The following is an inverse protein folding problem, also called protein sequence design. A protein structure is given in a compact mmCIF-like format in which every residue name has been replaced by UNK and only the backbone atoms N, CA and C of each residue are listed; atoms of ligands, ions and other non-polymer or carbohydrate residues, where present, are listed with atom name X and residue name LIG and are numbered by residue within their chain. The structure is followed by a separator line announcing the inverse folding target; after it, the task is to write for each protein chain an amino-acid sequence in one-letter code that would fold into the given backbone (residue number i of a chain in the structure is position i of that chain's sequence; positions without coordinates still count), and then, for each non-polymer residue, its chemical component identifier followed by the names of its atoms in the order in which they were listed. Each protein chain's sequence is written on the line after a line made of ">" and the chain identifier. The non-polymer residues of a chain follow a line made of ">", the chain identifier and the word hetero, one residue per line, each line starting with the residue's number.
data_IF_634245914232
#
_entry.id   IF_634245914232
#
_cell.length_a   1.000
_cell.length_b   1.000
_cell.length_c   1.000
_cell.angle_alpha   90.00
_cell.angle_beta   90.00
_cell.angle_gamma   90.00
#
_symmetry.space_group_name_H-M   'P 1'
#
loop_
_entity.id
_entity.type
_entity.pdbx_description
1 polymer ?
#
# COMPACT_ATOMS: atom_id res chain seq x y z
N UNK A 1 -16.51 16.52 -14.69
CA UNK A 1 -16.49 16.70 -16.66
C UNK A 1 -16.72 15.32 -16.87
N UNK A 2 -17.14 14.99 -17.97
CA UNK A 2 -16.81 13.41 -18.96
C UNK A 2 -15.59 13.50 -18.71
N UNK A 3 -14.65 14.51 -19.42
CA UNK A 3 -12.87 14.36 -19.52
C UNK A 3 -12.32 14.04 -18.06
N UNK A 4 -12.61 14.24 -17.19
CA UNK A 4 -12.35 14.25 -15.84
C UNK A 4 -11.87 12.82 -15.23
N UNK A 5 -13.83 12.37 -15.35
CA UNK A 5 -13.95 10.61 -15.10
C UNK A 5 -13.28 9.89 -16.00
N UNK A 6 -13.13 10.15 -17.68
CA UNK A 6 -12.34 9.58 -18.15
C UNK A 6 -11.12 9.67 -17.61
N UNK A 7 -10.36 10.73 -17.66
CA UNK A 7 -8.79 10.35 -16.37
C UNK A 7 -8.59 10.20 -15.54
N UNK A 8 -9.62 10.09 -14.44
CA UNK A 8 -9.43 9.27 -13.17
C UNK A 8 -9.99 7.97 -13.64
N UNK A 9 -10.10 7.52 -14.35
CA UNK A 9 -10.62 5.87 -15.04
C UNK A 9 -9.03 5.24 -15.22
N UNK A 10 -8.81 6.61 -16.49
CA UNK A 10 -7.54 5.91 -17.33
C UNK A 10 -6.37 6.16 -16.37
N UNK A 11 -6.27 7.20 -15.58
CA UNK A 11 -5.45 6.57 -14.68
C UNK A 11 -5.01 5.47 -13.75
N UNK A 12 -6.42 5.22 -13.56
CA UNK A 12 -6.46 4.11 -12.40
C UNK A 12 -6.15 2.78 -13.09
N UNK A 13 -6.27 2.47 -14.81
CA UNK A 13 -6.39 1.75 -15.27
C UNK A 13 -4.74 1.19 -15.70
N UNK A 14 -4.27 2.55 -16.02
CA UNK A 14 -2.91 2.67 -16.25
C UNK A 14 -2.12 2.23 -15.60
N UNK A 15 -1.63 2.20 -14.66
CA UNK A 15 -0.96 1.32 -13.20
C UNK A 15 -0.99 -0.19 -13.14
N UNK A 16 -2.16 -0.43 -13.13
CA UNK A 16 -2.64 -2.19 -13.34
C UNK A 16 -2.08 -3.00 -14.93
N UNK A 17 -2.38 -1.85 -16.38
CA UNK A 17 -2.72 -2.51 -16.77
C UNK A 17 -0.80 -3.29 -17.64
N UNK A 18 0.12 -2.03 -17.23
CA UNK A 18 1.27 -1.99 -17.58
C UNK A 18 2.28 -3.27 -16.35
N UNK A 19 1.56 -3.39 -15.26
CA UNK A 19 2.05 -4.38 -14.46
C UNK A 19 1.87 -5.70 -15.18
N UNK A 20 0.62 -6.04 -15.48
CA UNK A 20 -0.07 -6.97 -16.00
C UNK A 20 0.93 -7.08 -17.45
N UNK A 21 0.91 -6.55 -18.04
CA UNK A 21 1.73 -6.39 -19.53
C UNK A 21 3.20 -6.70 -19.45
N UNK A 22 3.80 -6.57 -18.16
CA UNK A 22 5.35 -6.61 -17.99
C UNK A 22 5.57 -7.62 -17.52
N UNK A 23 4.51 -8.41 -16.43
CA UNK A 23 4.21 -9.70 -15.87
C UNK A 23 4.62 -10.75 -17.28
N UNK A 24 3.52 -10.01 -18.16
CA UNK A 24 2.84 -11.13 -19.15
C UNK A 24 4.43 -11.16 -20.13
N UNK A 25 4.64 -10.07 -20.56
CA UNK A 25 5.83 -9.93 -21.07
C UNK A 25 6.89 -11.08 -20.98
N UNK A 26 7.68 -10.81 -19.43
CA UNK A 26 8.63 -11.65 -18.91
C UNK A 26 8.15 -13.46 -18.66
N UNK A 27 6.73 -13.64 -18.40
CA UNK A 27 6.41 -15.03 -18.34
C UNK A 27 6.70 -15.49 -20.20
N UNK A 28 5.99 -14.64 -20.68
CA UNK A 28 5.78 -15.44 -22.59
C UNK A 28 7.75 -15.45 -22.96
N UNK A 29 8.40 -14.41 -22.29
CA UNK A 29 9.74 -14.46 -22.50
C UNK A 29 10.54 -15.31 -22.40
N UNK A 30 10.42 -15.62 -20.65
CA UNK A 30 11.03 -16.99 -19.97
C UNK A 30 10.15 -18.09 -20.55
N UNK A 31 9.10 -18.30 -20.82
CA UNK A 31 8.19 -19.69 -21.88
C UNK A 31 9.32 -19.58 -23.07
N UNK A 32 9.57 -18.89 -24.07
CA UNK A 32 9.94 -18.71 -25.16
C UNK A 32 11.79 -19.06 -24.49
N UNK A 33 12.37 -18.57 -23.85
CA UNK A 33 13.88 -18.90 -23.51
C UNK A 33 14.19 -20.57 -23.07
N UNK A 34 12.79 -20.73 -22.59
CA UNK A 34 12.95 -22.47 -22.31
C UNK A 34 12.45 -23.21 -23.10
N UNK A 35 11.97 -22.88 -24.03
CA UNK A 35 11.44 -23.51 -25.59
C UNK A 35 12.43 -24.00 -26.05
N UNK A 36 13.72 -23.18 -26.16
CA UNK A 36 15.36 -23.31 -26.87
C UNK A 36 16.04 -25.06 -26.47
N UNK A 37 15.49 -25.57 -27.91
CA UNK A 37 16.77 -26.36 -27.58
C UNK A 37 18.03 -26.33 -27.87
N UNK A 38 18.88 -27.05 -26.84
CA UNK A 38 20.22 -26.25 -26.86
C UNK A 38 20.89 -27.24 -27.98
N UNK A 39 20.85 -26.39 -29.35
CA UNK A 39 21.64 -26.75 -30.60
C UNK A 39 22.46 -25.19 -31.04
N UNK A 40 23.50 -25.89 -31.24
CA UNK A 40 24.67 -24.63 -31.78
C UNK A 40 24.99 -23.82 -31.52
N UNK A 41 26.32 -22.67 -30.96
CA UNK A 41 26.56 -21.62 -31.30
C UNK A 41 25.98 -20.46 -30.69
N UNK A 42 24.72 -20.17 -30.31
CA UNK A 42 24.47 -18.42 -30.47
C UNK A 42 23.81 -18.21 -28.94
N UNK A 43 23.27 -19.66 -28.32
CA UNK A 43 23.01 -19.39 -26.72
C UNK A 43 23.58 -18.78 -25.66
N UNK A 44 23.28 -17.27 -25.79
CA UNK A 44 23.94 -16.04 -24.93
C UNK A 44 23.91 -16.47 -23.70
N UNK A 45 22.68 -17.31 -23.03
CA UNK A 45 22.55 -17.37 -21.52
C UNK A 45 22.75 -19.12 -21.55
N UNK A 46 23.62 -19.08 -20.36
CA UNK A 46 23.70 -20.49 -20.02
C UNK A 46 22.70 -21.17 -19.54
N UNK A 47 22.78 -22.67 -19.20
CA UNK A 47 21.90 -23.02 -18.07
C UNK A 47 21.48 -22.59 -17.06
N UNK A 48 22.63 -22.52 -15.84
CA UNK A 48 22.34 -21.94 -14.98
C UNK A 48 21.94 -19.99 -14.66
N UNK A 49 21.76 -19.92 -15.78
CA UNK A 49 21.72 -18.21 -15.90
C UNK A 49 19.85 -18.37 -16.12
N UNK A 50 19.68 -19.33 -16.68
CA UNK A 50 17.85 -18.92 -17.58
C UNK A 50 17.25 -20.16 -15.89
N UNK A 51 18.11 -21.08 -15.04
CA UNK A 51 17.41 -21.11 -13.58
C UNK A 51 16.69 -19.59 -13.04
N UNK A 52 18.41 -19.15 -13.02
CA UNK A 52 18.11 -17.84 -12.15
C UNK A 52 17.05 -17.19 -12.65
N UNK A 53 16.72 -16.77 -13.68
CA UNK A 53 15.39 -15.98 -14.45
C UNK A 53 14.68 -16.48 -14.04
N UNK A 54 14.01 -18.15 -14.39
CA UNK A 54 12.78 -18.74 -13.77
C UNK A 54 12.62 -18.59 -12.35
N UNK A 55 13.64 -18.56 -11.57
CA UNK A 55 13.10 -18.12 -9.92
C UNK A 55 13.21 -17.11 -9.55
N UNK A 56 13.50 -16.31 -10.34
CA UNK A 56 13.42 -14.56 -10.03
C UNK A 56 12.01 -14.19 -10.51
N UNK A 57 11.41 -14.72 -11.70
CA UNK A 57 9.83 -14.48 -12.29
C UNK A 57 9.01 -15.08 -11.52
N UNK A 58 8.69 -16.31 -10.76
CA UNK A 58 8.16 -16.49 -10.15
C UNK A 58 7.98 -16.14 -8.70
N UNK A 59 9.57 -15.99 -8.07
CA UNK A 59 9.28 -14.90 -6.57
C UNK A 59 8.76 -13.65 -6.99
N UNK A 60 8.89 -12.68 -8.24
CA UNK A 60 7.91 -11.53 -8.59
C UNK A 60 6.51 -11.96 -8.95
N UNK A 61 5.85 -12.91 -9.83
CA UNK A 61 4.88 -13.25 -9.73
C UNK A 61 4.52 -13.90 -8.33
N UNK A 62 4.83 -14.42 -7.46
CA UNK A 62 4.18 -14.52 -6.32
C UNK A 62 4.19 -13.34 -5.02
N UNK A 63 5.30 -12.25 -4.68
CA UNK A 63 4.96 -11.15 -4.43
C UNK A 63 3.81 -10.06 -5.16
N UNK A 64 3.24 -10.22 -6.42
CA UNK A 64 2.48 -9.29 -6.97
C UNK A 64 0.91 -10.36 -6.82
N UNK A 65 1.49 -11.59 -6.39
CA UNK A 65 -0.44 -12.15 -6.18
C UNK A 65 -0.52 -11.71 -4.25
N UNK A 66 0.83 -11.68 -3.62
CA UNK A 66 0.56 -11.67 -2.28
C UNK A 66 0.18 -10.25 -1.99
N UNK A 67 0.63 -9.29 -2.70
CA UNK A 67 0.06 -7.87 -2.69
C UNK A 67 -1.23 -7.63 -3.45
N UNK A 68 -1.66 -8.21 -4.34
CA UNK A 68 -2.51 -8.25 -4.99
C UNK A 68 -3.97 -8.71 -3.95
N UNK A 69 -3.77 -9.28 -3.12
CA UNK A 69 -5.00 -9.70 -2.18
C UNK A 69 -4.44 -8.92 -1.02
N UNK A 70 -3.76 -8.74 -0.46
CA UNK A 70 -3.58 -7.92 0.57
C UNK A 70 -3.89 -6.30 0.05
N UNK A 71 -4.09 -5.85 -1.09
CA UNK A 71 -4.51 -4.86 -1.37
C UNK A 71 -6.06 -4.45 -1.87
N UNK A 72 -6.48 -5.87 -1.79
CA UNK A 72 -7.89 -5.95 -1.85
C UNK A 72 -8.70 -6.27 -1.03
N UNK A 73 -7.81 -6.33 0.31
CA UNK A 73 -8.70 -6.66 1.45
C UNK A 73 -8.57 -5.25 2.18
N UNK A 74 -7.21 -4.47 1.77
CA UNK A 74 -7.54 -2.99 2.54
C UNK A 74 -8.46 -2.52 1.36
N UNK A 75 -8.97 -2.63 0.51
CA UNK A 75 -9.78 -1.54 -0.35
C UNK A 75 -11.42 -2.41 0.40
N UNK A 76 -11.61 -3.65 0.81
CA UNK A 76 -12.93 -3.77 1.04
C UNK A 76 -13.11 -3.70 2.83
N UNK A 77 -11.30 -2.90 3.76
CA UNK A 77 -11.65 -2.58 4.81
C UNK A 77 -11.92 -1.34 4.67
N UNK A 78 -11.63 -0.43 3.95
CA UNK A 78 -11.89 1.00 3.67
C UNK A 78 -13.52 0.90 2.82
N UNK A 79 -13.46 0.05 2.60
CA UNK A 79 -15.30 0.34 1.99
C UNK A 79 -16.36 0.09 3.10
N UNK A 80 -15.91 -0.98 4.29
CA UNK A 80 -16.48 -1.36 5.35
C UNK A 80 -16.42 -0.35 6.43
N UNK A 81 -15.29 0.85 6.32
CA UNK A 81 -15.14 1.71 7.33
C UNK A 81 -16.28 3.03 6.46
N UNK A 82 -15.74 3.17 5.27
CA UNK A 82 -16.83 3.96 5.31
C UNK A 82 -18.25 3.47 4.71
N UNK A 83 -19.05 2.61 5.22
CA UNK A 83 -20.12 2.05 5.75
C UNK A 83 -20.43 2.09 7.01
N UNK A 84 -19.44 2.30 7.97
CA UNK A 84 -19.38 2.30 9.81
C UNK A 84 -19.31 0.71 9.91
N UNK A 85 -19.07 -0.14 8.87
CA UNK A 85 -18.72 -1.56 9.61
C UNK A 85 -17.31 -1.86 10.23
N UNK A 86 -17.62 -1.09 11.20
CA UNK A 86 -15.95 -1.26 12.31
C UNK A 86 -15.07 -2.09 11.95
N UNK A 87 -16.37 -3.16 12.57
CA UNK A 87 -15.61 -4.87 13.23
C UNK A 87 -15.47 -5.36 11.47
N UNK A 88 -15.77 -5.38 10.41
CA UNK A 88 -15.36 -5.71 9.41
C UNK A 88 -14.15 -4.85 8.42
N UNK A 89 -14.43 -3.69 8.78
CA UNK A 89 -13.55 -2.89 8.27
C UNK A 89 -11.84 -3.28 9.38
N UNK A 90 -11.63 -3.26 10.27
CA UNK A 90 -10.81 -3.79 11.06
C UNK A 90 -10.08 -5.29 10.75
N UNK A 91 -11.40 -6.50 10.76
CA UNK A 91 -10.97 -7.87 10.31
C UNK A 91 -10.21 -7.47 8.78
N UNK A 92 -10.67 -6.83 8.26
CA UNK A 92 -10.55 -6.71 6.60
C UNK A 92 -8.53 -6.36 6.27
N UNK A 93 -8.61 -5.17 7.08
CA UNK A 93 -7.39 -4.30 6.84
C UNK A 93 -6.07 -5.32 8.37
N UNK A 94 -6.90 -5.40 9.38
CA UNK A 94 -5.45 -6.84 9.46
C UNK A 94 -5.16 -8.00 8.65
N UNK A 95 -6.50 -8.61 7.96
CA UNK A 95 -6.27 -9.31 6.77
C UNK A 95 -4.69 -8.91 5.43
N UNK A 96 -5.15 -7.60 5.48
CA UNK A 96 -4.40 -6.59 4.60
C UNK A 96 -2.45 -6.45 4.95
N UNK A 97 -2.79 -6.25 6.39
CA UNK A 97 -1.58 -6.24 7.27
C UNK A 97 -1.04 -7.42 7.37
N UNK A 98 -1.32 -8.51 7.40
CA UNK A 98 -0.72 -9.91 7.15
C UNK A 98 0.18 -9.91 5.90
N UNK A 99 -0.96 -9.45 4.82
CA UNK A 99 0.23 -9.63 3.14
C UNK A 99 0.70 -8.35 2.64
N UNK A 100 0.55 -7.18 3.68
CA UNK A 100 1.52 -6.08 3.47
C UNK A 100 2.08 -5.78 4.64
N UNK A 101 2.79 -6.26 5.19
CA UNK A 101 3.97 -5.95 6.45
C UNK A 101 4.52 -4.67 5.93
N UNK A 102 4.87 -4.12 4.67
CA UNK A 102 5.58 -2.93 4.78
C UNK A 102 4.85 -1.94 4.58
N UNK A 103 3.39 -2.08 4.07
CA UNK A 103 2.64 -0.68 4.02
C UNK A 103 2.07 -0.12 5.26
N UNK A 104 2.05 1.16 5.06
CA UNK A 104 1.14 2.10 6.58
C UNK A 104 -0.40 1.73 6.52
N UNK A 105 -0.69 1.69 5.34
CA UNK A 105 -2.31 2.27 4.99
C UNK A 105 -3.26 0.57 5.53
N UNK A 106 -2.48 -0.57 6.15
CA UNK A 106 -3.67 -1.30 7.06
C UNK A 106 -3.90 -0.47 8.72
N UNK A 107 -2.72 -0.13 8.77
CA UNK A 107 -2.25 0.03 9.70
C UNK A 107 -3.22 1.75 10.44
N UNK A 108 -3.44 2.87 9.24
CA UNK A 108 -4.70 4.06 8.66
C UNK A 108 -5.85 3.27 9.16
N UNK A 109 -6.51 2.32 8.42
CA UNK A 109 -7.48 2.04 8.53
C UNK A 109 -7.67 1.12 9.56
N UNK A 110 -6.81 0.30 10.05
CA UNK A 110 -7.48 0.22 11.56
C UNK A 110 -7.81 1.14 12.60
N UNK A 111 -6.95 2.02 12.70
CA UNK A 111 -6.84 3.34 13.51
C UNK A 111 -7.82 3.74 13.19
N UNK A 112 -8.68 3.92 12.09
CA UNK A 112 -9.32 4.54 12.06
C UNK A 112 -11.11 4.37 12.01
N UNK A 113 -10.84 2.65 12.40
CA UNK A 113 -11.97 1.71 12.79
C UNK A 113 -11.94 2.40 14.11
N UNK A 114 -10.33 1.97 14.90
CA UNK A 114 -10.65 2.48 16.20
C UNK A 114 -10.62 3.57 16.76
N UNK A 115 -10.57 4.47 15.84
CA UNK A 115 -11.24 6.15 16.00
C UNK A 115 -12.43 6.18 16.27
N UNK A 116 -13.33 5.58 15.34
CA UNK A 116 -14.30 5.46 15.07
C UNK A 116 -15.21 4.86 15.90
N UNK A 117 -14.96 3.82 16.61
CA UNK A 117 -15.12 2.91 17.51
C UNK A 117 -15.20 3.51 19.16
N UNK A 118 -14.31 4.68 19.17
CA UNK A 118 -14.00 4.96 20.48
C UNK A 118 -12.90 4.38 21.23
N UNK A 119 -12.44 3.15 20.93
CA UNK A 119 -11.10 2.75 21.09
C UNK A 119 -10.00 3.72 21.09
N UNK A 120 -9.51 4.77 21.54
CA UNK A 120 -8.48 6.50 20.89
C UNK A 120 -7.30 5.04 21.46
N UNK A 121 -6.65 4.62 22.62
CA UNK A 121 -5.93 4.01 22.92
C UNK A 121 -5.11 3.10 21.81
N UNK A 122 -6.79 2.00 21.25
CA UNK A 122 -6.20 1.27 20.19
C UNK A 122 -5.65 2.48 18.81
N UNK A 123 -6.20 3.01 18.85
CA UNK A 123 -5.98 3.97 17.20
C UNK A 123 -4.66 4.45 17.56
N UNK A 124 -4.32 5.03 19.17
CA UNK A 124 -2.95 5.53 19.07
C UNK A 124 -1.72 4.01 19.02
N UNK A 125 -1.89 2.88 19.39
CA UNK A 125 -0.88 2.01 18.53
C UNK A 125 -1.12 1.92 17.25
N UNK A 126 -2.32 1.58 16.52
CA UNK A 126 -2.27 1.85 15.36
C UNK A 126 -1.46 2.90 14.31
N UNK A 127 -1.75 4.33 14.72
CA UNK A 127 -1.09 5.18 14.14
C UNK A 127 0.32 5.23 14.28
N UNK A 128 0.79 4.50 15.46
CA UNK A 128 2.07 4.90 15.70
C UNK A 128 2.94 3.68 14.79
N UNK A 129 2.05 2.65 14.71
CA UNK A 129 2.66 1.35 13.76
C UNK A 129 2.64 2.23 12.11
N UNK A 130 1.71 2.54 11.90
CA UNK A 130 2.10 2.96 10.58
C UNK A 130 3.19 4.27 10.11
N UNK A 131 2.73 5.06 11.25
CA UNK A 131 4.31 6.09 11.06
C UNK A 131 5.77 5.48 11.24
N UNK A 132 5.45 4.37 12.26
CA UNK A 132 7.04 3.74 11.97
C UNK A 132 7.73 3.03 11.07
N UNK A 133 6.22 2.83 9.78
CA UNK A 133 6.32 2.28 8.76
C UNK A 133 6.87 3.39 6.88
N UNK A 134 6.00 4.69 7.68
CA UNK A 134 6.22 6.16 7.02
C UNK A 134 6.63 7.04 7.77
N UNK A 135 7.69 7.27 8.07
CA UNK A 135 8.06 8.84 9.42
C UNK A 135 7.53 9.92 8.70
N UNK A 136 7.64 9.99 7.37
CA UNK A 136 7.46 11.57 6.45
C UNK A 136 6.20 11.47 6.12
N UNK A 137 5.19 10.49 6.02
CA UNK A 137 3.67 10.69 5.56
C UNK A 137 3.03 11.76 6.67
N UNK A 138 2.89 12.57 6.49
CA UNK A 138 2.21 13.74 7.58
C UNK A 138 0.67 13.38 8.00
N UNK A 139 0.60 12.79 6.91
CA UNK A 139 -1.40 12.06 7.24
C UNK A 139 -1.43 11.06 8.33
N UNK A 140 0.03 10.23 8.61
CA UNK A 140 -0.52 9.61 9.51
C UNK A 140 -0.38 9.83 11.09
N UNK A 141 0.81 11.62 10.88
CA UNK A 141 0.69 12.08 12.23
C UNK A 141 -0.61 12.61 12.30
N UNK A 142 -1.50 13.48 11.39
CA UNK A 142 -2.77 13.38 11.84
C UNK A 142 -3.39 12.73 12.28
N UNK A 143 -3.67 11.58 11.68
CA UNK A 143 -4.10 10.65 12.31
C UNK A 143 -4.18 10.16 13.85
N UNK A 144 -2.58 10.63 13.77
CA UNK A 144 -2.27 10.15 16.01
C UNK A 144 -2.38 11.33 16.41
N UNK A 145 -2.90 12.64 15.58
CA UNK A 145 -2.97 13.84 16.54
C UNK A 145 -4.58 14.17 16.64
N UNK A 146 -5.34 13.18 16.10
CA UNK A 146 -6.76 12.95 16.29
C UNK A 146 -7.49 12.09 17.47
N UNK A 147 -6.10 11.03 17.47
CA UNK A 147 -6.41 10.19 18.13
C UNK A 147 -5.98 10.47 19.65
N UNK A 148 -4.82 11.46 19.84
CA UNK A 148 -4.58 12.28 21.13
C UNK A 148 -4.72 13.36 21.53
N UNK A 149 -4.47 13.59 22.65
CA UNK A 149 -4.64 14.74 23.58
C UNK A 149 -3.21 15.37 24.04
N UNK A 150 -2.93 16.50 24.71
CA UNK A 150 -1.99 16.89 25.36
C UNK A 150 -0.96 17.19 24.63
N UNK A 151 0.69 16.97 25.67
CA UNK A 151 1.96 17.17 24.71
C UNK A 151 2.06 15.95 23.65
N UNK A 152 1.20 14.92 23.36
CA UNK A 152 1.63 14.26 22.10
C UNK A 152 0.81 14.71 20.96
N UNK A 153 -0.27 15.14 21.21
CA UNK A 153 -1.38 15.50 20.09
C UNK A 153 -0.19 17.10 19.91
N UNK A 154 -0.16 18.09 20.44
CA UNK A 154 1.25 18.55 20.54
C UNK A 154 2.03 18.52 19.31
N UNK A 155 2.98 17.63 19.81
CA UNK A 155 4.16 17.01 19.16
C UNK A 155 3.43 16.46 17.17
N UNK A 156 2.66 15.63 17.71
CA UNK A 156 2.02 15.11 16.33
C UNK A 156 1.42 16.46 15.07
N UNK A 157 0.98 17.39 15.46
CA UNK A 157 0.48 18.42 14.64
C UNK A 157 2.02 19.24 14.65
N UNK A 158 2.96 19.68 14.96
CA UNK A 158 4.47 19.93 14.86
C UNK A 158 4.81 19.40 13.77
N UNK A 159 4.45 18.03 13.28
CA UNK A 159 5.07 16.72 12.79
C UNK A 159 4.42 17.18 11.45
N UNK A 160 2.79 17.40 11.49
CA UNK A 160 2.05 17.96 10.26
C UNK A 160 2.55 19.47 9.81
N UNK A 161 2.76 19.78 10.24
CA UNK A 161 3.03 21.63 10.45
C UNK A 161 4.71 21.06 9.30
N UNK A 162 5.22 20.82 9.73
CA UNK A 162 7.01 20.60 9.41
C UNK A 162 6.66 19.77 7.95
N UNK A 163 6.18 18.26 7.98
CA UNK A 163 5.85 17.89 6.68
C UNK A 163 5.48 18.39 5.37
N UNK A 164 3.96 19.23 6.02
CA UNK A 164 2.77 19.41 5.13
C UNK A 164 3.02 21.25 5.31
N UNK A 165 4.00 21.68 5.26
CA UNK A 165 3.77 23.38 5.51
C UNK A 165 2.58 24.48 4.77
N UNK A 166 2.50 23.43 3.41
CA UNK A 166 1.02 24.48 2.43
C UNK A 166 -0.30 24.01 3.42
N UNK A 167 -0.53 23.30 4.62
CA UNK A 167 -1.61 22.29 4.91
C UNK A 167 -1.95 23.93 5.83
N UNK A 168 -3.08 24.59 5.62
CA UNK A 168 -3.81 25.80 6.42
C UNK A 168 -4.60 25.04 7.50
N UNK A 169 -4.66 23.82 7.95
CA UNK A 169 -6.28 23.05 9.01
C UNK A 169 -5.08 23.43 10.36
N UNK A 170 -4.07 22.94 10.31
CA UNK A 170 -3.25 23.05 11.96
C UNK A 170 -2.18 24.40 11.72
N UNK A 171 -2.09 24.81 10.50
CA UNK A 171 -1.40 26.10 11.04
C UNK A 171 -1.81 27.40 11.45
N UNK A 172 -3.19 27.50 11.11
CA UNK A 172 -4.23 28.71 11.74
C UNK A 172 -4.25 28.51 13.58
N UNK A 173 -4.39 27.38 13.88
CA UNK A 173 -4.87 27.32 15.37
C UNK A 173 -3.17 26.92 16.56
N UNK A 174 -2.14 27.08 16.01
CA UNK A 174 -1.26 27.47 17.07
C UNK A 174 -0.67 28.35 16.87
N UNK A 175 -1.52 29.80 16.96
CA UNK A 175 -1.20 31.17 17.17
C UNK A 175 -1.93 31.22 18.66
#
# INVERSE_FOLDING_TARGET
>A
GAYTAYLTHAGADWDWELAGVTLLAIIVGGACLASVEPDDSQAVLGKAMRGVVLIGALAVCAFALVSLVGNQALVAGREALGHGNLVSAERQAKLSARRLPWSPDPWVTIGDAQLASGDTPAAQRSYKRAIAKDPRNWLLWRGLAQATVGAERRHAIAKVILLNPLNTEFATNSK
#
